data_IF_967925488453
#
_entry.id   IF_967925488453
#
_cell.length_a   1.000
_cell.length_b   1.000
_cell.length_c   1.000
_cell.angle_alpha   90.00
_cell.angle_beta   90.00
_cell.angle_gamma   90.00
#
_symmetry.space_group_name_H-M   'P 1'
#
loop_
_entity.id
_entity.type
_entity.pdbx_description
1 polymer ?
#
# COMPACT_ATOMS: atom_id res chain seq x y z
N UNK A 1 26.06 33.30 -5.55
CA UNK A 1 24.42 33.00 -5.13
C UNK A 1 24.55 31.58 -4.64
N UNK A 2 25.17 31.12 -3.64
CA UNK A 2 25.46 29.92 -2.68
C UNK A 2 25.17 30.36 -1.63
N UNK A 3 24.56 30.97 -1.08
CA UNK A 3 24.13 31.31 0.47
C UNK A 3 22.63 30.80 1.03
N UNK A 4 21.96 30.73 0.19
CA UNK A 4 20.91 30.24 0.23
C UNK A 4 20.22 29.08 0.58
N UNK A 5 20.81 28.24 0.12
CA UNK A 5 20.11 26.27 0.23
C UNK A 5 20.68 26.02 1.35
N UNK A 6 21.78 26.37 2.29
CA UNK A 6 22.33 25.98 3.50
C UNK A 6 21.26 26.45 4.22
N UNK A 7 20.97 27.72 4.66
CA UNK A 7 20.01 28.15 5.76
C UNK A 7 18.61 27.15 5.46
N UNK A 8 18.18 26.73 4.39
CA UNK A 8 16.52 26.05 4.01
C UNK A 8 16.50 24.70 4.46
N UNK A 9 18.08 23.83 4.51
CA UNK A 9 18.34 22.75 4.59
C UNK A 9 18.56 22.64 6.31
N UNK A 10 18.93 23.38 6.75
CA UNK A 10 19.50 23.39 8.33
C UNK A 10 18.07 23.74 8.48
N UNK A 11 17.67 24.56 8.80
CA UNK A 11 16.11 25.01 9.06
C UNK A 11 14.93 23.70 9.15
N UNK A 12 14.99 22.68 7.97
CA UNK A 12 14.39 22.09 7.96
C UNK A 12 14.70 20.64 8.71
N UNK A 13 15.83 20.71 9.20
CA UNK A 13 16.42 19.78 10.30
C UNK A 13 16.47 20.13 11.41
N UNK A 14 16.14 21.55 11.64
CA UNK A 14 16.31 21.80 13.07
C UNK A 14 14.49 21.63 13.84
N UNK A 15 13.56 21.90 12.37
CA UNK A 15 12.44 21.11 13.09
C UNK A 15 11.79 19.96 13.09
N UNK A 16 12.65 18.93 12.41
CA UNK A 16 12.64 17.96 12.61
C UNK A 16 13.45 17.54 13.77
N UNK A 17 14.29 17.74 14.01
CA UNK A 17 14.62 17.29 15.43
C UNK A 17 14.21 17.94 16.74
N UNK A 18 13.34 19.16 16.77
CA UNK A 18 12.47 19.99 17.81
C UNK A 18 11.16 18.74 17.76
N UNK A 19 10.48 18.31 16.74
CA UNK A 19 9.46 17.25 17.03
C UNK A 19 9.46 15.59 17.55
N UNK A 20 10.71 15.67 18.51
CA UNK A 20 10.93 14.15 19.56
C UNK A 20 10.81 14.98 21.16
N UNK A 21 9.20 15.02 21.45
CA UNK A 21 9.32 14.77 22.61
C UNK A 21 9.35 13.22 23.17
N UNK A 22 10.52 13.24 23.78
CA UNK A 22 9.93 11.73 24.83
C UNK A 22 8.83 12.13 25.48
N UNK A 23 7.93 11.10 25.13
CA UNK A 23 6.59 11.56 25.96
C UNK A 23 6.63 10.17 27.23
N UNK A 24 7.48 10.59 28.09
CA UNK A 24 7.25 9.63 29.33
C UNK A 24 6.14 10.09 29.90
N UNK A 25 5.35 8.67 30.37
CA UNK A 25 3.86 8.73 30.90
C UNK A 25 4.28 8.85 31.86
N UNK A 26 3.86 10.15 33.03
CA UNK A 26 3.84 9.92 34.02
C UNK A 26 2.40 9.51 34.71
N UNK A 27 2.47 8.65 36.08
CA UNK A 27 1.12 8.31 36.07
C UNK A 27 0.15 9.12 37.15
N UNK A 28 -1.20 9.24 36.35
CA UNK A 28 -2.47 9.93 36.46
C UNK A 28 -2.70 9.95 38.17
N UNK A 29 -2.83 11.11 38.70
CA UNK A 29 -3.09 11.23 39.83
C UNK A 29 -5.11 11.64 39.71
N UNK A 30 -5.54 11.23 40.91
CA UNK A 30 -7.02 11.40 40.90
C UNK A 30 -7.97 11.76 40.95
N UNK A 31 -9.41 11.82 40.13
CA UNK A 31 -9.98 12.82 39.71
C UNK A 31 -10.38 14.32 40.39
N UNK A 32 -10.80 15.67 39.78
CA UNK A 32 -11.21 16.62 40.03
C UNK A 32 -12.35 16.73 38.87
N UNK A 33 -13.40 16.70 39.09
CA UNK A 33 -13.98 17.44 38.13
C UNK A 33 -13.77 18.98 38.05
N UNK A 34 -13.67 19.03 36.41
CA UNK A 34 -13.75 20.87 35.93
C UNK A 34 -14.25 20.62 34.51
N UNK A 35 -15.68 21.49 34.48
CA UNK A 35 -16.20 21.92 33.07
C UNK A 35 -15.06 22.87 32.15
N UNK A 36 -14.91 21.73 31.09
CA UNK A 36 -13.96 22.23 30.08
C UNK A 36 -14.50 22.30 28.63
N UNK A 37 -14.87 23.21 28.07
CA UNK A 37 -15.29 23.43 26.63
C UNK A 37 -14.60 23.02 25.37
N UNK A 38 -14.22 21.49 25.93
CA UNK A 38 -13.79 20.82 24.44
C UNK A 38 -14.81 21.20 23.07
N UNK A 39 -13.98 21.78 21.87
CA UNK A 39 -14.10 22.18 20.64
C UNK A 39 -14.70 20.47 20.17
N UNK A 40 -15.79 19.51 20.41
CA UNK A 40 -16.24 18.67 20.13
C UNK A 40 -16.28 18.73 18.33
N UNK A 41 -14.90 17.95 17.14
CA UNK A 41 -15.41 17.76 16.07
C UNK A 41 -16.45 16.90 16.17
N UNK A 42 -17.73 17.17 15.56
CA UNK A 42 -19.01 16.37 15.94
C UNK A 42 -18.71 15.92 13.73
N UNK A 43 -18.55 14.85 13.71
CA UNK A 43 -18.98 13.71 12.81
C UNK A 43 -20.35 14.13 12.55
N UNK A 44 -20.75 15.13 11.30
CA UNK A 44 -21.92 15.64 10.99
C UNK A 44 -22.72 14.44 10.64
N UNK A 45 -23.77 13.81 11.35
CA UNK A 45 -24.93 12.79 11.42
C UNK A 45 -25.74 12.88 10.29
N UNK A 46 -25.37 13.59 9.12
CA UNK A 46 -26.19 14.26 8.22
C UNK A 46 -26.18 14.11 6.84
N UNK A 47 -25.40 12.88 6.31
CA UNK A 47 -25.45 12.73 4.63
C UNK A 47 -25.06 11.54 4.01
N UNK A 48 -26.65 10.72 4.27
CA UNK A 48 -27.64 9.51 3.45
C UNK A 48 -27.23 9.77 2.08
N UNK A 49 -25.97 9.33 1.79
CA UNK A 49 -25.71 9.08 0.49
C UNK A 49 -26.07 7.87 -0.13
N UNK A 50 -27.23 8.20 -0.66
CA UNK A 50 -28.07 6.51 -1.03
C UNK A 50 -27.60 6.88 -3.19
N UNK A 51 -26.07 6.85 -3.19
CA UNK A 51 -25.76 6.32 -4.61
C UNK A 51 -25.03 5.15 -4.81
N UNK A 52 -25.26 4.32 -3.55
CA UNK A 52 -24.58 2.54 -4.14
C UNK A 52 -25.20 2.18 -3.67
N UNK A 53 -26.84 2.26 -2.83
CA UNK A 53 -27.00 1.22 -1.88
C UNK A 53 -27.84 0.51 -3.00
N UNK A 54 -28.09 1.02 -4.13
CA UNK A 54 -29.31 -0.08 -4.90
C UNK A 54 -28.60 -0.61 -5.71
N UNK A 55 -27.20 -1.00 -5.75
CA UNK A 55 -26.41 -1.89 -6.28
C UNK A 55 -25.34 -3.07 -5.63
N UNK A 56 -25.71 -3.07 -4.30
CA UNK A 56 -25.47 -3.58 -3.18
C UNK A 56 -26.71 -4.50 -2.32
N UNK A 57 -27.93 -4.47 -2.69
CA UNK A 57 -28.99 -5.30 -2.16
C UNK A 57 -29.67 -6.34 -3.37
N UNK A 58 -28.37 -7.35 -3.94
CA UNK A 58 -28.77 -8.20 -4.25
C UNK A 58 -28.44 -9.56 -2.54
N UNK A 59 -29.99 -9.32 -2.86
CA UNK A 59 -30.40 -10.63 -1.63
C UNK A 59 -29.94 -11.90 -2.33
N UNK A 60 -29.06 -13.41 -1.20
CA UNK A 60 -29.33 -14.39 -1.91
C UNK A 60 -27.90 -14.29 -3.25
N UNK A 61 -26.72 -14.64 -2.63
CA UNK A 61 -25.25 -15.09 -3.63
C UNK A 61 -25.78 -16.71 -4.19
N UNK A 62 -26.41 -17.38 -5.25
CA UNK A 62 -26.26 -18.91 -5.27
C UNK A 62 -25.11 -18.91 -5.79
N UNK A 63 -24.45 -20.35 -4.86
CA UNK A 63 -23.06 -20.94 -5.51
C UNK A 63 -22.56 -20.78 -7.30
N UNK A 64 -22.07 -19.88 -7.57
CA UNK A 64 -21.67 -19.53 -8.96
C UNK A 64 -20.53 -20.54 -9.22
N UNK A 65 -21.45 -21.81 -9.82
CA UNK A 65 -20.63 -23.07 -10.80
C UNK A 65 -20.84 -22.49 -12.23
N UNK A 66 -21.34 -21.34 -12.46
CA UNK A 66 -21.58 -20.68 -14.07
C UNK A 66 -20.08 -20.36 -14.79
N UNK A 67 -19.42 -20.63 -15.58
CA UNK A 67 -18.33 -20.76 -16.19
C UNK A 67 -18.32 -18.89 -16.56
N UNK A 68 -17.21 -18.37 -15.93
CA UNK A 68 -16.82 -17.23 -15.69
C UNK A 68 -16.41 -17.02 -16.89
N UNK A 69 -16.53 -16.26 -17.25
CA UNK A 69 -15.58 -15.41 -18.48
C UNK A 69 -13.94 -14.77 -17.88
N UNK A 70 -12.99 -15.84 -17.83
CA UNK A 70 -12.15 -15.04 -16.97
C UNK A 70 -11.76 -13.66 -17.32
N UNK A 71 -10.77 -12.69 -16.86
CA UNK A 71 -10.42 -11.22 -17.46
C UNK A 71 -9.12 -11.46 -18.06
N UNK A 72 -9.26 -11.44 -19.28
CA UNK A 72 -7.52 -11.62 -20.08
C UNK A 72 -6.98 -11.19 -19.45
N UNK A 73 -7.05 -10.29 -18.26
CA UNK A 73 -5.54 -9.53 -18.05
C UNK A 73 -5.41 -10.26 -16.38
N UNK A 74 -6.13 -11.40 -15.84
CA UNK A 74 -5.78 -12.38 -14.77
C UNK A 74 -4.74 -12.64 -14.91
N UNK A 75 -3.80 -12.78 -14.00
CA UNK A 75 -2.69 -13.80 -13.94
C UNK A 75 -3.06 -15.30 -13.30
N UNK A 76 -2.83 -16.27 -14.20
CA UNK A 76 -3.08 -17.48 -13.53
C UNK A 76 -3.01 -17.47 -12.04
N UNK A 77 -3.59 -18.28 -11.23
CA UNK A 77 -3.63 -18.95 -10.23
C UNK A 77 -2.47 -19.77 -9.73
N UNK A 78 -1.49 -20.61 -10.22
CA UNK A 78 -0.57 -21.32 -10.24
C UNK A 78 0.65 -20.26 -10.54
N UNK A 79 0.83 -19.20 -11.02
CA UNK A 79 1.68 -17.98 -10.96
C UNK A 79 2.03 -17.19 -9.64
N UNK A 80 0.62 -16.92 -9.34
CA UNK A 80 0.08 -16.34 -7.78
C UNK A 80 0.58 -17.10 -7.33
N UNK A 81 0.29 -18.66 -6.79
CA UNK A 81 0.99 -19.82 -5.69
C UNK A 81 2.20 -19.42 -5.74
N UNK A 82 3.26 -19.51 -6.91
CA UNK A 82 4.59 -19.58 -7.24
C UNK A 82 4.60 -18.40 -6.56
N UNK A 83 4.62 -17.34 -7.10
CA UNK A 83 5.04 -15.75 -6.34
C UNK A 83 5.16 -15.94 -4.79
N UNK A 84 3.96 -16.31 -3.79
CA UNK A 84 3.34 -16.58 -2.79
C UNK A 84 4.41 -17.52 -2.48
N UNK A 85 4.91 -18.54 -2.68
CA UNK A 85 5.40 -19.47 -2.54
C UNK A 85 7.14 -18.79 -1.69
N UNK A 86 7.83 -17.67 -2.51
CA UNK A 86 8.86 -17.10 -2.36
C UNK A 86 9.87 -16.99 -3.47
N UNK A 87 8.93 -17.15 -4.66
CA UNK A 87 9.48 -17.32 -6.04
C UNK A 87 10.09 -18.42 -6.75
N UNK A 88 10.29 -19.44 -5.54
CA UNK A 88 11.05 -20.57 -6.11
C UNK A 88 12.25 -20.63 -5.19
N UNK A 89 12.76 -19.31 -4.63
CA UNK A 89 14.18 -19.68 -4.00
C UNK A 89 14.11 -19.89 -2.56
N UNK A 90 15.19 -20.33 -2.08
CA UNK A 90 14.92 -20.83 -0.90
C UNK A 90 14.99 -19.65 0.53
N UNK A 91 14.75 -19.69 1.73
CA UNK A 91 14.38 -18.77 2.68
C UNK A 91 16.04 -18.10 3.26
N UNK A 92 15.52 -16.92 3.33
CA UNK A 92 17.07 -15.65 3.39
C UNK A 92 17.72 -15.44 1.93
N UNK A 93 18.07 -16.09 0.75
CA UNK A 93 18.17 -15.36 -0.18
C UNK A 93 17.50 -14.27 -0.64
N UNK A 94 17.74 -13.07 -1.17
CA UNK A 94 17.07 -12.01 -1.98
C UNK A 94 15.91 -12.61 -2.72
N UNK A 95 14.74 -11.76 -2.83
CA UNK A 95 13.79 -12.00 -3.95
C UNK A 95 14.39 -11.63 -5.16
N UNK A 96 13.73 -12.44 -6.54
CA UNK A 96 14.31 -12.32 -7.96
C UNK A 96 13.92 -10.98 -8.46
N UNK A 97 13.78 -9.63 -7.91
CA UNK A 97 13.87 -8.50 -8.50
C UNK A 97 14.34 -8.24 -9.67
N UNK A 98 14.15 -7.73 -11.01
CA UNK A 98 13.33 -7.78 -11.23
C UNK A 98 12.28 -9.26 -12.08
N UNK A 99 11.51 -9.26 -11.39
CA UNK A 99 10.36 -10.92 -11.72
C UNK A 99 9.34 -10.60 -12.74
N UNK A 100 8.84 -11.31 -13.44
CA UNK A 100 8.37 -10.76 -14.79
C UNK A 100 7.41 -11.98 -14.85
N UNK A 101 5.83 -11.87 -14.80
CA UNK A 101 5.05 -12.82 -15.46
C UNK A 101 4.64 -12.56 -16.54
N UNK A 102 4.64 -13.37 -17.76
CA UNK A 102 4.17 -13.91 -19.03
C UNK A 102 2.66 -13.81 -18.88
N UNK A 103 2.01 -12.64 -19.45
CA UNK A 103 0.36 -13.04 -19.63
C UNK A 103 0.25 -13.86 -20.71
N UNK A 104 0.01 -14.98 -20.55
CA UNK A 104 -0.68 -15.98 -22.08
C UNK A 104 -1.56 -14.99 -22.98
N UNK A 105 -1.12 -15.43 -24.08
CA UNK A 105 -1.73 -14.71 -25.59
C UNK A 105 -3.31 -15.40 -25.44
N UNK A 106 -3.99 -14.22 -25.66
CA UNK A 106 -5.56 -15.27 -25.17
C UNK A 106 -5.86 -15.69 -26.50
N UNK A 107 -6.52 -16.62 -26.63
CA UNK A 107 -7.09 -17.64 -27.20
C UNK A 107 -7.60 -17.51 -28.71
N UNK A 108 -8.24 -16.30 -28.45
CA UNK A 108 -9.35 -15.60 -29.31
C UNK A 108 -8.59 -15.05 -30.43
N UNK A 109 -7.47 -14.86 -30.54
CA UNK A 109 -6.63 -13.88 -31.29
C UNK A 109 -5.69 -14.67 -32.07
N UNK A 110 -6.02 -15.96 -31.93
CA UNK A 110 -4.87 -16.95 -32.85
C UNK A 110 -6.50 -17.00 -33.94
N UNK A 111 -7.77 -17.52 -33.98
CA UNK A 111 -8.61 -18.14 -34.71
C UNK A 111 -9.46 -17.15 -35.82
N UNK A 112 -9.12 -16.05 -35.55
CA UNK A 112 -9.86 -14.90 -36.45
C UNK A 112 -8.95 -14.29 -37.82
N UNK A 113 -7.92 -14.27 -37.47
CA UNK A 113 -6.73 -13.74 -38.27
C UNK A 113 -6.79 -14.24 -39.15
N UNK A 114 -7.68 -14.93 -40.02
CA UNK A 114 -7.23 -15.22 -42.03
C UNK A 114 -7.84 -13.74 -42.60
N UNK A 115 -8.66 -13.23 -42.23
CA UNK A 115 -9.47 -12.00 -43.01
C UNK A 115 -8.14 -10.59 -42.88
N UNK A 116 -7.48 -10.78 -43.83
CA UNK A 116 -6.26 -9.76 -43.49
C UNK A 116 -7.07 -7.85 -44.19
N UNK A 117 -7.74 -7.17 -43.27
CA UNK A 117 -7.45 -6.36 -42.92
C UNK A 117 -7.58 -5.07 -41.66
N UNK A 118 -6.54 -4.26 -41.42
CA UNK A 118 -6.31 -3.38 -41.13
C UNK A 118 -6.53 -2.65 -39.60
N UNK A 119 -7.29 -3.83 -38.75
CA UNK A 119 -7.23 -3.10 -38.05
C UNK A 119 -6.12 -3.58 -36.73
N UNK A 120 -5.22 -2.67 -36.54
CA UNK A 120 -4.34 -2.49 -36.59
C UNK A 120 -3.95 -2.34 -34.63
N UNK A 121 -5.13 -2.70 -34.12
CA UNK A 121 -4.94 -1.97 -32.50
C UNK A 121 -4.98 -2.79 -31.46
N UNK A 122 -4.54 -4.42 -31.70
CA UNK A 122 -4.52 -5.53 -30.45
C UNK A 122 -3.34 -6.01 -30.63
N UNK A 123 -2.11 -5.51 -31.14
CA UNK A 123 -0.68 -5.86 -30.65
C UNK A 123 -0.13 -5.19 -29.99
N UNK A 124 0.42 -5.29 -28.19
CA UNK A 124 1.50 -6.18 -28.06
C UNK A 124 1.40 -6.98 -26.60
N UNK A 125 2.32 -7.61 -26.39
CA UNK A 125 2.44 -8.71 -25.36
C UNK A 125 2.43 -7.44 -24.03
N UNK A 126 1.65 -7.62 -23.57
CA UNK A 126 1.40 -6.66 -22.00
C UNK A 126 2.45 -7.92 -21.02
N UNK A 127 3.32 -7.51 -20.78
CA UNK A 127 4.19 -7.99 -19.87
C UNK A 127 3.89 -7.56 -18.64
N UNK A 128 3.94 -8.29 -17.25
CA UNK A 128 3.79 -7.51 -15.91
C UNK A 128 5.31 -7.84 -15.37
N UNK A 129 5.88 -6.81 -14.54
CA UNK A 129 7.15 -6.71 -13.95
C UNK A 129 6.67 -6.12 -12.69
N UNK A 130 6.87 -7.30 -11.62
CA UNK A 130 7.01 -7.15 -10.12
C UNK A 130 8.61 -6.69 -9.79
N UNK A 131 8.62 -5.35 -9.14
CA UNK A 131 9.95 -5.03 -9.35
C UNK A 131 10.39 -3.77 -8.01
N UNK A 132 11.62 -3.89 -7.62
CA UNK A 132 11.46 -2.60 -6.24
C UNK A 132 11.49 -1.07 -7.14
N UNK A 133 10.77 -0.61 -5.90
CA UNK A 133 10.45 1.02 -6.22
C UNK A 133 11.97 1.97 -6.41
N UNK A 134 12.66 2.23 -7.35
CA UNK A 134 13.49 3.27 -7.97
C UNK A 134 13.22 4.41 -8.14
N UNK A 135 14.22 5.20 -7.89
CA UNK A 135 14.09 7.14 -7.50
C UNK A 135 13.68 7.27 -8.71
N UNK A 136 13.72 7.03 -10.03
CA UNK A 136 12.96 7.85 -11.33
C UNK A 136 11.69 7.65 -11.35
N UNK A 137 10.90 6.26 -10.34
CA UNK A 137 9.66 6.23 -10.10
C UNK A 137 8.77 7.41 -9.31
N UNK A 138 9.72 7.84 -7.83
CA UNK A 138 8.88 8.40 -7.13
C UNK A 138 8.48 9.09 -7.55
N UNK A 139 8.95 10.37 -8.69
CA UNK A 139 8.50 11.48 -8.85
C UNK A 139 7.20 11.02 -9.82
N UNK A 140 7.02 10.06 -10.64
CA UNK A 140 6.33 9.47 -11.35
C UNK A 140 4.77 8.97 -10.84
N UNK A 141 5.15 8.50 -9.44
CA UNK A 141 3.63 7.93 -8.89
C UNK A 141 3.60 8.99 -7.50
N UNK A 142 4.68 9.75 -7.10
CA UNK A 142 4.09 11.15 -6.19
C UNK A 142 2.66 11.15 -6.42
N UNK A 143 2.40 11.93 -7.43
CA UNK A 143 0.86 12.38 -7.59
C UNK A 143 -0.15 11.62 -7.41
N UNK A 144 -0.09 10.30 -7.69
CA UNK A 144 -0.95 9.22 -7.23
C UNK A 144 -1.09 9.01 -5.88
N UNK A 145 -0.33 8.29 -5.02
CA UNK A 145 0.00 8.58 -4.00
C UNK A 145 -0.88 9.96 -3.06
N UNK A 146 -0.45 11.04 -3.53
CA UNK A 146 -0.89 12.50 -3.07
C UNK A 146 -2.78 12.36 -3.60
N UNK A 147 -3.12 12.07 -4.72
CA UNK A 147 -4.06 11.81 -4.77
C UNK A 147 -5.17 10.84 -4.08
N UNK A 148 -4.25 9.28 -3.63
CA UNK A 148 -5.68 8.45 -3.00
C UNK A 148 -5.07 8.59 -1.47
N UNK A 149 -4.12 9.01 -0.89
CA UNK A 149 -3.75 9.54 0.35
C UNK A 149 -4.23 10.98 1.22
N UNK A 150 -3.80 11.70 0.00
CA UNK A 150 -4.20 13.38 0.42
C UNK A 150 -5.47 14.06 0.28
N UNK A 151 -6.54 13.29 0.02
CA UNK A 151 -7.81 13.33 -0.52
C UNK A 151 -8.73 12.90 0.98
N UNK A 152 -8.24 13.31 2.07
CA UNK A 152 -8.62 13.61 3.29
C UNK A 152 -9.90 14.68 3.55
N UNK A 153 -9.70 15.97 2.48
CA UNK A 153 -10.71 16.77 1.61
C UNK A 153 -10.83 16.06 0.45
N UNK A 154 -12.46 15.77 0.56
CA UNK A 154 -13.45 15.96 -0.85
C UNK A 154 -13.71 17.41 -0.74
N UNK A 155 -13.56 17.27 -2.26
CA UNK A 155 -13.76 19.49 -2.11
C UNK A 155 -14.82 19.70 -1.92
N UNK A 156 -15.02 20.93 -1.32
CA UNK A 156 -16.00 21.18 -0.18
C UNK A 156 -17.15 21.65 -0.66
N UNK A 157 -18.29 20.84 -0.16
CA UNK A 157 -19.43 20.77 -0.75
C UNK A 157 -20.08 22.48 -1.31
N UNK A 158 -20.41 22.97 -2.38
CA UNK A 158 -20.70 23.67 -3.04
C UNK A 158 -20.98 24.97 -2.38
N UNK A 159 -21.59 25.67 -0.89
CA UNK A 159 -22.38 26.03 -0.23
C UNK A 159 -21.40 26.92 0.81
N UNK A 160 -20.21 26.47 1.05
CA UNK A 160 -19.71 27.16 1.96
C UNK A 160 -18.79 27.94 1.65
N UNK A 161 -18.68 29.43 1.75
CA UNK A 161 -17.83 30.19 1.08
C UNK A 161 -16.19 30.01 1.84
N UNK A 162 -15.24 29.39 1.82
CA UNK A 162 -14.12 28.95 2.22
C UNK A 162 -13.46 30.98 2.11
N UNK A 163 -12.74 31.27 3.60
CA UNK A 163 -11.77 32.03 3.76
C UNK A 163 -10.53 31.76 2.81
N UNK A 164 -9.81 33.34 2.27
CA UNK A 164 -8.31 33.11 2.06
C UNK A 164 -7.55 32.36 2.79
N UNK A 165 -8.04 32.54 4.24
CA UNK A 165 -6.76 31.70 4.87
C UNK A 165 -7.00 30.19 4.84
N UNK A 166 -8.16 29.42 4.78
CA UNK A 166 -8.36 28.05 4.71
C UNK A 166 -7.67 27.57 3.21
N UNK A 167 -7.76 27.88 2.26
CA UNK A 167 -7.16 28.13 0.95
C UNK A 167 -5.37 27.60 1.45
N UNK A 168 -5.29 29.14 1.68
CA UNK A 168 -3.25 28.70 2.35
C UNK A 168 -2.77 27.31 2.98
N UNK A 169 -3.85 27.48 4.56
CA UNK A 169 -3.62 26.14 4.77
C UNK A 169 -3.96 24.71 4.45
N UNK A 170 -5.06 24.70 3.47
CA UNK A 170 -4.88 23.91 2.74
C UNK A 170 -3.53 23.09 1.14
N UNK A 171 -3.22 24.19 1.02
CA UNK A 171 -1.94 24.61 0.27
C UNK A 171 -0.73 23.76 0.79
N UNK A 172 -0.52 24.35 2.76
CA UNK A 172 0.29 23.93 3.59
C UNK A 172 0.81 22.38 3.78
N UNK A 173 -0.73 22.02 4.45
CA UNK A 173 -1.05 20.61 4.48
C UNK A 173 -0.90 19.84 3.31
N UNK A 174 -1.15 20.00 2.10
CA UNK A 174 -0.78 19.29 0.98
C UNK A 174 1.19 19.48 0.47
N UNK A 175 1.29 20.29 0.84
CA UNK A 175 2.69 20.02 0.70
C UNK A 175 3.65 19.55 1.55
N UNK A 176 2.84 19.95 3.11
CA UNK A 176 3.90 19.17 3.93
C UNK A 176 3.73 17.38 3.86
N UNK A 177 2.31 16.97 3.75
CA UNK A 177 2.37 15.92 3.82
C UNK A 177 3.22 15.33 2.72
N UNK A 178 2.87 15.88 0.88
CA UNK A 178 3.70 15.40 -0.43
C UNK A 178 5.22 15.18 0.12
N UNK A 179 5.72 16.34 1.05
CA UNK A 179 7.36 16.13 1.53
C UNK A 179 7.56 15.27 2.51
N UNK A 180 6.48 14.53 2.99
CA UNK A 180 6.85 13.66 3.93
C UNK A 180 7.01 12.19 2.94
N UNK A 181 5.98 11.83 2.06
CA UNK A 181 5.83 11.24 1.35
C UNK A 181 7.05 11.03 0.48
N UNK A 182 7.65 12.49 0.26
CA UNK A 182 8.56 12.08 -0.68
C UNK A 182 10.20 11.66 -0.06
N UNK A 183 10.04 12.04 1.15
CA UNK A 183 10.94 12.17 2.35
C UNK A 183 11.16 10.45 2.26
N UNK A 184 9.76 10.09 2.70
CA UNK A 184 10.01 8.29 3.24
C UNK A 184 10.31 7.38 2.19
N UNK A 185 9.53 7.67 1.17
CA UNK A 185 9.99 6.91 -0.27
C UNK A 185 11.88 6.80 -0.62
N UNK A 186 12.06 8.15 -0.56
CA UNK A 186 13.69 8.01 -0.59
C UNK A 186 14.55 7.81 -0.02
N UNK A 187 13.84 7.84 1.15
CA UNK A 187 14.20 7.11 2.60
C UNK A 187 14.86 5.62 2.09
N UNK A 188 13.44 4.92 1.83
CA UNK A 188 13.32 3.36 1.61
C UNK A 188 13.84 2.63 0.69
N UNK A 189 14.12 3.91 -0.62
CA UNK A 189 15.11 3.31 -1.88
C UNK A 189 16.48 3.37 -0.86
N UNK A 190 16.88 4.10 -0.87
CA UNK A 190 18.07 4.63 -0.40
C UNK A 190 18.75 3.43 0.75
N UNK A 191 17.92 2.68 1.75
CA UNK A 191 18.33 1.40 2.51
C UNK A 191 17.82 0.38 1.95
N UNK A 192 16.86 0.24 0.92
CA UNK A 192 17.33 -0.84 -0.01
C UNK A 192 18.12 -1.14 -1.08
N UNK A 193 18.75 -0.03 -1.86
CA UNK A 193 20.46 -0.40 -2.37
C UNK A 193 21.42 -0.63 -1.41
N UNK A 194 21.16 -0.60 -0.01
CA UNK A 194 22.65 -1.18 0.90
C UNK A 194 22.41 -2.49 0.59
N UNK A 195 21.56 -3.57 0.42
CA UNK A 195 21.03 -4.92 -0.15
C UNK A 195 20.95 -5.50 0.91
N UNK A 196 20.60 -6.86 0.98
CA UNK A 196 20.27 -7.61 1.74
C UNK A 196 21.80 -8.33 2.68
N UNK A 197 22.18 -7.82 3.46
CA UNK A 197 23.36 -8.36 4.00
C UNK A 197 23.07 -8.68 5.17
N UNK A 198 23.55 -10.01 5.54
CA UNK A 198 22.69 -10.50 7.02
C UNK A 198 23.75 -10.49 7.94
N UNK A 199 25.08 -9.53 8.04
CA UNK A 199 25.86 -9.04 8.75
C UNK A 199 25.85 -7.53 8.80
N UNK A 200 24.71 -6.75 8.31
CA UNK A 200 24.38 -5.49 8.03
C UNK A 200 23.23 -5.41 8.65
N UNK A 201 23.63 -4.32 9.93
CA UNK A 201 22.52 -4.06 10.48
C UNK A 201 21.54 -2.44 9.80
N UNK A 202 21.75 -2.44 8.42
CA UNK A 202 20.68 -1.50 7.69
C UNK A 202 20.56 -2.77 6.75
N UNK A 203 19.99 -4.00 6.76
CA UNK A 203 19.29 -5.18 5.74
C UNK A 203 18.07 -4.05 5.58
N UNK A 204 17.68 -4.83 4.26
CA UNK A 204 16.72 -3.99 4.01
C UNK A 204 14.85 -4.38 4.71
N UNK A 205 14.77 -3.87 6.07
CA UNK A 205 13.65 -4.21 6.78
C UNK A 205 12.41 -3.11 6.13
N UNK A 206 12.51 -2.90 5.46
CA UNK A 206 11.37 -2.07 4.69
C UNK A 206 11.51 -1.89 3.17
N UNK A 207 10.60 -2.69 2.32
CA UNK A 207 11.07 -2.41 0.44
C UNK A 207 9.47 -1.95 0.64
N UNK A 208 9.63 -1.28 -0.65
CA UNK A 208 8.42 -0.92 -1.85
C UNK A 208 8.56 -1.15 -2.92
N UNK A 209 7.72 -2.22 -3.40
CA UNK A 209 7.84 -2.76 -4.68
C UNK A 209 6.52 -1.88 -5.52
N UNK A 210 6.98 -2.15 -7.27
CA UNK A 210 5.88 -1.62 -8.16
C UNK A 210 5.56 -2.77 -9.12
N UNK A 211 4.16 -2.78 -8.73
CA UNK A 211 3.89 -3.96 -10.29
C UNK A 211 4.45 -2.71 -11.60
N UNK A 212 4.46 -3.07 -12.74
CA UNK A 212 4.91 -2.17 -13.78
C UNK A 212 4.35 -3.12 -14.91
N UNK A 213 3.58 -2.12 -16.10
CA UNK A 213 2.78 -2.53 -17.21
C UNK A 213 3.87 -2.66 -17.86
N UNK A 214 4.41 -3.03 -18.78
CA UNK A 214 5.35 -3.36 -19.87
C UNK A 214 4.34 -3.52 -21.20
N UNK A 215 4.30 -2.78 -22.20
CA UNK A 215 4.21 -2.36 -23.88
C UNK A 215 5.40 -2.36 -24.10
N UNK A 216 5.18 -2.89 -25.70
CA UNK A 216 5.97 -2.75 -26.68
C UNK A 216 5.08 -1.37 -27.58
N UNK A 217 5.90 -0.82 -28.32
CA UNK A 217 5.33 0.24 -29.27
C UNK A 217 6.19 0.04 -30.43
N UNK A 218 5.65 -0.20 -31.51
CA UNK A 218 6.43 0.38 -32.76
C UNK A 218 6.32 1.97 -32.93
N UNK A 219 7.41 1.62 -33.87
CA UNK A 219 7.65 3.31 -34.23
C UNK A 219 7.03 3.68 -35.20
N UNK A 220 5.49 3.79 -35.89
CA UNK A 220 4.78 4.00 -37.20
C UNK A 220 5.37 5.04 -37.65
N UNK A 221 7.00 4.86 -38.37
CA UNK A 221 7.40 6.29 -38.99
C UNK A 221 6.69 7.32 -40.01
N UNK A 222 5.54 6.78 -40.42
CA UNK A 222 4.99 7.06 -41.46
C UNK A 222 4.24 8.56 -41.15
N UNK A 223 3.95 8.59 -39.79
CA UNK A 223 2.96 9.99 -39.04
C UNK A 223 3.90 11.48 -39.39
N UNK A 224 3.29 11.95 -40.44
CA UNK A 224 4.12 13.15 -40.96
C UNK A 224 3.23 14.01 -40.24
N UNK A 225 4.48 14.71 -38.51
CA UNK A 225 3.44 16.00 -38.30
C UNK A 225 4.58 16.07 -36.57
N UNK A 226 4.75 17.65 -37.26
CA UNK A 226 5.62 18.15 -35.80
C UNK A 226 5.20 17.84 -34.56
N UNK A 227 5.88 17.27 -33.64
CA UNK A 227 5.70 17.34 -32.40
C UNK A 227 6.91 18.52 -31.76
N UNK A 228 6.29 18.87 -30.93
CA UNK A 228 6.95 19.75 -30.50
C UNK A 228 7.67 19.47 -28.73
N UNK A 229 8.88 19.80 -28.65
CA UNK A 229 9.76 19.11 -27.51
C UNK A 229 9.39 19.18 -26.51
N UNK A 230 9.31 17.94 -26.13
CA UNK A 230 8.47 17.89 -24.43
C UNK A 230 9.65 16.72 -24.03
N UNK A 231 10.32 17.36 -23.40
CA UNK A 231 10.97 15.87 -22.02
C UNK A 231 11.78 14.93 -22.76
N UNK A 232 12.87 14.88 -22.79
CA UNK A 232 13.76 13.73 -22.58
C UNK A 232 12.90 12.38 -21.76
N UNK A 233 12.27 11.41 -22.20
CA UNK A 233 12.12 10.50 -21.08
C UNK A 233 12.66 9.81 -20.61
N UNK A 234 14.03 9.91 -20.18
CA UNK A 234 14.74 8.80 -20.02
C UNK A 234 14.55 7.25 -18.96
N UNK A 235 14.83 6.29 -19.93
CA UNK A 235 14.16 4.65 -19.79
C UNK A 235 14.00 4.35 -20.85
N UNK A 236 14.27 4.22 -21.98
CA UNK A 236 13.94 3.67 -23.71
C UNK A 236 15.05 2.05 -23.87
N UNK A 237 15.22 1.55 -23.49
CA UNK A 237 16.32 0.33 -24.32
C UNK A 237 15.72 0.04 -25.34
N UNK A 238 16.97 0.62 -26.17
CA UNK A 238 16.55 0.45 -27.97
C UNK A 238 16.90 -1.22 -27.98
N UNK A 239 16.19 -1.91 -28.84
CA UNK A 239 16.88 -2.93 -29.34
C UNK A 239 16.87 -2.85 -30.96
N UNK A 240 18.17 -2.95 -31.37
CA UNK A 240 18.70 -2.48 -32.38
C UNK A 240 18.49 -3.69 -33.41
N UNK A 241 17.49 -3.97 -33.61
CA UNK A 241 17.38 -5.18 -34.79
C UNK A 241 16.78 -4.66 -35.98
N UNK A 242 17.14 -4.95 -37.30
CA UNK A 242 16.87 -4.20 -38.51
C UNK A 242 15.32 -3.89 -38.64
N UNK A 243 15.15 -2.61 -39.44
CA UNK A 243 13.97 -2.05 -39.77
C UNK A 243 13.12 -1.95 -39.41
N UNK A 244 12.79 -2.13 -37.67
CA UNK A 244 11.64 -1.58 -37.11
C UNK A 244 12.06 -0.62 -35.78
N UNK A 245 12.29 -0.10 -35.44
CA UNK A 245 12.52 0.36 -33.84
C UNK A 245 11.32 0.83 -33.43
N UNK A 246 11.25 -0.73 -32.48
CA UNK A 246 10.21 -0.66 -30.86
C UNK A 246 11.15 -0.47 -29.83
N UNK A 247 9.94 0.30 -29.33
CA UNK A 247 10.76 0.54 -27.81
C UNK A 247 9.68 0.21 -26.62
N UNK A 248 10.23 -0.16 -25.61
CA UNK A 248 9.18 -0.91 -24.39
C UNK A 248 8.64 0.72 -23.74
N UNK A 249 7.18 0.94 -23.38
CA UNK A 249 6.51 1.74 -22.53
C UNK A 249 6.67 1.05 -21.56
N UNK A 250 7.21 1.42 -20.42
CA UNK A 250 6.85 0.97 -18.68
C UNK A 250 5.78 1.79 -18.19
N UNK A 251 4.58 1.54 -17.98
CA UNK A 251 3.65 2.69 -16.92
C UNK A 251 3.64 1.62 -15.76
N UNK A 252 3.61 2.06 -14.14
CA UNK A 252 3.55 1.61 -13.19
C UNK A 252 2.30 1.03 -12.67
N UNK A 253 1.06 1.64 -12.58
CA UNK A 253 -0.21 0.78 -12.64
C UNK A 253 -0.08 0.69 -11.17
N UNK A 254 0.23 0.18 -10.19
CA UNK A 254 0.04 -0.26 -8.45
C UNK A 254 1.96 0.11 -8.06
N UNK A 255 1.46 0.18 -6.38
CA UNK A 255 2.87 0.37 -5.65
C UNK A 255 2.22 -1.13 -4.41
N UNK A 256 3.05 -1.48 -4.15
CA UNK A 256 2.85 -2.38 -2.42
C UNK A 256 3.97 -1.75 -1.60
N UNK A 257 3.86 -1.88 -0.35
CA UNK A 257 4.83 -1.67 0.95
C UNK A 257 5.02 -2.79 1.93
N UNK A 258 5.83 -3.36 1.81
CA UNK A 258 6.15 -4.24 3.32
C UNK A 258 7.43 -3.95 4.29
N UNK A 259 6.55 -3.86 5.59
CA UNK A 259 8.18 -3.79 6.26
C UNK A 259 7.76 -4.86 7.74
N UNK A 260 8.93 -4.62 8.37
CA UNK A 260 9.22 -5.15 9.78
C UNK A 260 8.36 -3.99 10.61
N UNK A 261 7.45 -4.31 11.63
CA UNK A 261 6.77 -3.57 12.31
C UNK A 261 6.90 -4.21 13.93
N UNK A 262 7.03 -3.49 15.12
CA UNK A 262 6.20 -3.89 16.18
C UNK A 262 4.73 -4.89 16.14
N UNK A 263 4.15 -5.88 16.47
CA UNK A 263 2.99 -6.55 16.56
C UNK A 263 2.07 -5.36 17.39
N UNK A 264 1.32 -3.85 17.00
CA UNK A 264 0.75 -2.89 17.37
C UNK A 264 0.00 -2.58 16.73
N UNK A 265 -1.48 -3.05 17.23
CA UNK A 265 -2.89 -2.78 17.03
C UNK A 265 -2.98 -1.69 17.01
N UNK A 266 -2.80 -0.72 17.55
CA UNK A 266 -3.33 0.32 18.22
C UNK A 266 -2.27 1.54 17.34
N UNK A 267 -1.76 0.68 16.65
CA UNK A 267 -0.71 2.19 15.72
C UNK A 267 -0.26 2.18 14.09
N UNK A 268 -0.62 3.06 13.73
CA UNK A 268 0.06 2.77 12.20
C UNK A 268 1.77 2.82 12.12
N UNK A 269 2.25 2.24 10.90
CA UNK A 269 3.58 2.08 10.52
C UNK A 269 4.16 3.74 10.69
N UNK A 270 4.88 4.09 11.19
CA UNK A 270 5.13 5.34 10.75
C UNK A 270 6.05 5.60 9.74
N UNK A 271 5.61 7.08 9.21
CA UNK A 271 5.92 7.60 7.97
C UNK A 271 7.61 7.40 7.58
N UNK A 272 8.41 7.83 8.62
CA UNK A 272 9.75 7.33 8.52
C UNK A 272 10.22 5.97 9.16
N UNK A 273 10.90 5.30 8.22
CA UNK A 273 11.44 4.05 8.54
C UNK A 273 12.62 4.23 9.71
N UNK A 274 12.10 3.59 10.73
CA UNK A 274 13.41 3.43 12.17
C UNK A 274 13.84 2.14 11.88
N UNK A 275 15.26 2.43 12.23
CA UNK A 275 16.14 1.54 11.93
C UNK A 275 15.77 0.07 13.48
N UNK A 276 16.43 -0.60 11.91
CA UNK A 276 15.42 -2.50 12.73
C UNK A 276 16.11 -2.63 14.54
N UNK A 277 17.12 -2.12 14.57
CA UNK A 277 17.54 -2.43 16.48
C UNK A 277 16.54 -1.63 17.18
N UNK A 278 15.90 -0.30 16.82
CA UNK A 278 14.97 -0.14 17.50
C UNK A 278 13.48 -0.78 17.64
N UNK A 279 13.35 -1.31 16.05
CA UNK A 279 11.92 -2.00 15.83
C UNK A 279 12.05 -2.97 17.20
N UNK A 280 12.91 -3.87 16.76
CA UNK A 280 13.53 -5.02 17.92
C UNK A 280 13.43 -4.73 19.53
N UNK A 281 13.75 -3.35 20.16
CA UNK A 281 13.90 -2.76 21.34
C UNK A 281 12.29 -2.75 21.33
N UNK A 282 12.04 -1.92 20.39
CA UNK A 282 10.25 -1.44 21.15
C UNK A 282 9.07 -2.94 20.63
N UNK A 283 9.04 -3.48 20.33
CA UNK A 283 9.07 -5.00 20.10
C UNK A 283 9.07 -5.66 21.70
N UNK A 284 10.15 -5.57 22.21
CA UNK A 284 10.21 -6.02 23.56
C UNK A 284 9.17 -5.24 24.62
N UNK A 285 9.50 -3.48 24.39
CA UNK A 285 8.91 -2.85 25.65
C UNK A 285 6.95 -2.94 24.99
N UNK A 286 6.90 -3.39 23.86
CA UNK A 286 5.22 -3.23 23.31
C UNK A 286 4.64 -4.60 23.32
N UNK A 287 5.51 -5.26 23.67
CA UNK A 287 4.21 -7.10 23.75
C UNK A 287 4.26 -6.97 24.94
N UNK A 288 2.70 -7.34 25.24
CA UNK A 288 2.67 -7.67 26.51
C UNK A 288 3.15 -9.21 26.91
N UNK A 289 3.66 -8.92 28.22
CA UNK A 289 4.48 -10.70 28.55
C UNK A 289 3.69 -11.24 28.76
N UNK A 290 4.08 -12.41 27.59
CA UNK A 290 3.04 -13.98 27.41
C UNK A 290 2.89 -14.72 28.25
N UNK A 291 1.92 -14.38 28.97
CA UNK A 291 1.38 -15.27 29.94
C UNK A 291 0.28 -16.06 28.69
N UNK A 292 0.89 -17.16 28.43
CA UNK A 292 0.05 -18.69 28.56
C UNK A 292 -0.25 -18.83 27.16
N UNK A 293 0.22 -19.76 26.78
CA UNK A 293 -0.92 -20.49 25.43
C UNK A 293 -1.41 -20.72 24.29
N UNK A 294 -0.49 -19.95 23.46
CA UNK A 294 -0.27 -19.84 22.18
C UNK A 294 0.45 -21.26 21.97
N UNK A 295 0.09 -22.34 21.59
CA UNK A 295 0.65 -23.22 21.49
C UNK A 295 1.66 -23.69 20.37
N UNK A 296 1.78 -22.51 19.54
CA UNK A 296 2.64 -22.09 18.37
C UNK A 296 4.11 -21.50 19.17
N UNK A 297 4.99 -22.97 19.08
CA UNK A 297 6.07 -22.86 20.06
C UNK A 297 7.82 -21.85 19.69
N UNK A 298 6.68 -21.00 19.29
CA UNK A 298 7.83 -19.96 17.94
C UNK A 298 7.34 -18.15 18.24
N UNK A 299 6.73 -18.29 20.38
CA UNK A 299 6.87 -16.92 20.72
C UNK A 299 8.38 -16.07 20.71
N UNK A 300 8.77 -15.83 19.54
CA UNK A 300 9.98 -15.19 19.18
C UNK A 300 9.25 -13.59 19.37
N UNK A 301 9.98 -12.75 20.55
CA UNK A 301 9.69 -11.98 20.60
C UNK A 301 10.49 -10.72 19.46
N UNK A 302 9.93 -10.58 18.29
CA UNK A 302 10.54 -10.19 17.02
C UNK A 302 9.67 -8.98 16.39
N UNK A 303 9.94 -8.01 15.92
CA UNK A 303 9.23 -7.42 14.75
C UNK A 303 8.12 -8.50 13.74
N UNK A 304 6.85 -7.94 13.64
CA UNK A 304 6.39 -9.06 12.56
C UNK A 304 6.36 -8.49 11.09
N UNK A 305 6.57 -8.81 10.32
CA UNK A 305 6.05 -8.90 8.64
C UNK A 305 4.64 -7.76 8.48
N UNK A 306 4.73 -6.50 8.32
CA UNK A 306 3.48 -5.24 8.27
C UNK A 306 3.33 -4.96 6.68
N UNK A 307 2.32 -5.10 6.19
CA UNK A 307 2.13 -4.41 4.61
C UNK A 307 1.25 -3.16 5.09
N UNK A 308 1.89 -1.87 4.94
CA UNK A 308 1.48 -0.65 5.85
C UNK A 308 0.15 -0.23 4.47
N UNK A 309 0.68 -0.07 3.07
CA UNK A 309 0.00 0.02 2.16
C UNK A 309 -0.18 -0.90 0.89
N UNK A 310 -0.96 -1.16 -0.09
CA UNK A 310 -1.40 -1.87 -1.33
C UNK A 310 -2.45 -0.88 -2.12
N UNK A 311 -1.67 -0.21 -3.03
CA UNK A 311 -2.55 0.79 -3.77
C UNK A 311 -2.45 0.09 -5.91
N UNK A 312 -3.39 0.30 -6.22
CA UNK A 312 -3.45 0.30 -7.36
C UNK A 312 -4.30 1.29 -8.17
N UNK A 313 -3.81 1.85 -9.23
CA UNK A 313 -4.21 2.91 -10.12
C UNK A 313 -5.89 2.43 -10.34
N UNK A 314 -6.71 3.84 -10.08
CA UNK A 314 -8.16 3.68 -10.15
C UNK A 314 -8.73 3.22 -11.48
N UNK A 315 -7.58 3.60 -12.94
CA UNK A 315 -7.58 2.94 -14.39
C UNK A 315 -7.15 1.52 -14.78
N UNK A 316 -6.56 1.55 -13.52
CA UNK A 316 -5.89 -0.05 -13.54
C UNK A 316 -6.86 -1.54 -12.74
N UNK A 317 -7.75 -0.88 -11.80
CA UNK A 317 -8.53 -1.37 -10.83
C UNK A 317 -9.54 -2.66 -12.04
N UNK A 318 -9.92 -3.70 -11.64
CA UNK A 318 -10.54 -4.96 -11.90
C UNK A 318 -9.44 -6.11 -12.60
N UNK A 319 -8.00 -5.59 -12.91
CA UNK A 319 -7.29 -6.40 -13.27
C UNK A 319 -6.57 -7.52 -12.68
N UNK A 320 -6.80 -7.47 -11.74
CA UNK A 320 -6.33 -8.77 -10.32
C UNK A 320 -4.93 -8.13 -10.19
N UNK A 321 -4.72 -7.38 -10.03
CA UNK A 321 -3.19 -6.37 -9.71
C UNK A 321 -3.10 -6.24 -8.33
N UNK A 322 -4.31 -6.43 -7.74
CA UNK A 322 -3.98 -6.13 -6.01
C UNK A 322 -3.80 -7.86 -5.55
N UNK A 323 -3.74 -8.66 -6.27
CA UNK A 323 -3.49 -10.21 -6.25
C UNK A 323 -1.88 -10.41 -5.98
N UNK A 324 -1.63 -9.99 -7.37
CA UNK A 324 -0.50 -9.73 -7.77
C UNK A 324 0.61 -8.94 -6.80
N UNK A 325 0.59 -7.93 -6.29
CA UNK A 325 1.21 -7.28 -4.93
C UNK A 325 1.00 -8.01 -4.17
N UNK A 326 0.32 -8.52 -3.67
CA UNK A 326 -0.15 -9.27 -2.32
C UNK A 326 1.24 -10.57 -2.36
N UNK A 327 0.59 -11.22 -3.52
CA UNK A 327 1.45 -12.41 -3.83
C UNK A 327 2.72 -12.31 -3.75
N UNK A 328 3.59 -11.02 -3.87
CA UNK A 328 4.66 -10.83 -3.95
C UNK A 328 5.05 -10.20 -2.86
N UNK A 329 4.15 -9.49 -1.75
CA UNK A 329 4.73 -8.72 -0.17
C UNK A 329 4.53 -10.41 0.11
N UNK A 330 3.83 -11.57 0.01
CA UNK A 330 3.22 -12.75 0.87
C UNK A 330 5.23 -13.59 0.85
N UNK A 331 4.92 -13.32 -0.46
CA UNK A 331 6.47 -13.92 -1.33
C UNK A 331 7.93 -13.47 -0.41
N UNK A 332 8.02 -12.21 -0.37
CA UNK A 332 9.12 -11.21 0.23
C UNK A 332 9.04 -11.51 2.01
N UNK A 333 8.24 -11.51 1.91
CA UNK A 333 7.80 -11.97 3.85
C UNK A 333 8.49 -13.05 3.98
N UNK A 334 8.54 -14.15 3.57
CA UNK A 334 8.58 -15.72 3.27
C UNK A 334 10.23 -15.99 3.05
N UNK A 335 10.23 -14.98 2.49
CA UNK A 335 12.08 -14.85 2.17
C UNK A 335 12.95 -14.13 3.42
N UNK A 336 11.83 -13.09 4.20
CA UNK A 336 12.50 -12.30 4.83
C UNK A 336 12.52 -13.72 6.16
N UNK A 337 11.81 -14.66 6.14
CA UNK A 337 11.91 -15.47 7.65
C UNK A 337 10.53 -15.25 8.55
N UNK A 338 9.51 -13.96 7.62
CA UNK A 338 8.24 -14.07 8.46
C UNK A 338 7.26 -15.36 8.59
N UNK A 339 6.73 -15.43 9.95
CA UNK A 339 5.87 -16.53 10.11
C UNK A 339 4.46 -16.34 9.80
N UNK A 340 4.11 -14.38 9.90
CA UNK A 340 2.41 -14.03 9.99
C UNK A 340 3.13 -12.49 9.36
N UNK A 341 1.95 -12.48 8.33
CA UNK A 341 2.30 -10.80 7.81
C UNK A 341 0.68 -10.74 8.43
N UNK A 342 0.77 -8.75 8.83
CA UNK A 342 -0.03 -8.22 9.21
C UNK A 342 -0.53 -6.92 8.51
N UNK A 343 -1.72 -6.17 8.30
CA UNK A 343 -2.08 -4.79 8.25
C UNK A 343 -3.54 -4.70 8.72
N UNK A 344 -3.36 -3.28 8.55
CA UNK A 344 -5.01 -2.80 9.04
C UNK A 344 -5.88 -2.48 7.50
N UNK A 345 -7.22 -2.44 7.82
CA UNK A 345 -8.08 -2.27 6.30
C UNK A 345 -9.05 -1.08 6.86
N UNK A 346 -9.50 -0.05 6.39
CA UNK A 346 -10.67 0.40 6.61
C UNK A 346 -11.63 0.00 7.38
N UNK A 347 -12.50 -0.09 8.61
CA UNK A 347 -13.50 -0.65 9.30
C UNK A 347 -14.99 -0.53 8.46
N UNK A 348 -15.01 0.98 7.97
CA UNK A 348 -15.94 0.93 7.19
C UNK A 348 -17.04 0.09 5.92
N UNK A 349 -17.30 -0.46 6.35
CA UNK A 349 -18.08 -1.10 5.17
C UNK A 349 -18.28 -0.62 3.90
N UNK A 350 -18.86 0.59 3.32
CA UNK A 350 -18.90 1.49 2.32
C UNK A 350 -17.25 1.40 1.64
N UNK A 351 -16.60 2.33 2.25
CA UNK A 351 -14.89 2.70 2.04
C UNK A 351 -14.08 1.47 1.69
N UNK A 352 -14.47 0.30 2.91
CA UNK A 352 -13.32 -0.47 2.98
C UNK A 352 -13.48 -1.71 2.72
N UNK A 353 -15.03 -2.34 2.12
CA UNK A 353 -15.60 -3.51 1.60
C UNK A 353 -14.63 -4.17 0.70
N UNK A 354 -14.49 -3.41 -0.26
CA UNK A 354 -13.55 -3.98 -1.23
C UNK A 354 -11.97 -4.59 -0.87
N UNK A 355 -11.36 -3.81 -0.04
CA UNK A 355 -10.17 -4.37 0.55
C UNK A 355 -10.43 -5.44 1.51
N UNK A 356 -11.79 -5.42 2.20
CA UNK A 356 -11.86 -6.19 3.38
C UNK A 356 -12.07 -7.69 2.70
N UNK A 357 -12.92 -7.60 1.29
CA UNK A 357 -13.16 -8.78 0.22
C UNK A 357 -11.77 -9.37 0.53
N UNK A 358 -11.38 -8.29 -0.95
CA UNK A 358 -10.11 -8.97 -0.98
C UNK A 358 -8.87 -9.54 0.00
N UNK A 359 -8.65 -9.19 1.09
CA UNK A 359 -7.36 -9.66 1.95
C UNK A 359 -8.38 -11.00 2.71
N UNK A 360 -9.85 -10.95 3.01
CA UNK A 360 -10.31 -12.25 3.37
C UNK A 360 -10.09 -13.31 2.19
N UNK A 361 -10.89 -13.51 0.85
CA UNK A 361 -10.43 -13.87 0.14
C UNK A 361 -9.06 -14.63 0.04
N UNK A 362 -8.02 -13.92 0.17
CA UNK A 362 -6.98 -14.03 0.70
C UNK A 362 -5.97 -14.95 1.57
N UNK A 363 -7.19 -14.98 2.39
CA UNK A 363 -7.07 -15.96 3.74
C UNK A 363 -6.32 -15.00 4.65
N UNK A 364 -6.36 -14.26 5.17
CA UNK A 364 -6.42 -13.03 6.06
C UNK A 364 -7.59 -12.66 7.18
N UNK A 365 -7.00 -12.89 8.70
CA UNK A 365 -8.64 -13.12 9.69
C UNK A 365 -8.44 -12.24 10.37
N UNK A 366 -8.98 -11.50 10.96
CA UNK A 366 -9.36 -10.29 11.78
C UNK A 366 -8.54 -10.98 13.33
N UNK A 367 -7.85 -9.62 13.99
CA UNK A 367 -6.83 -10.58 15.05
C UNK A 367 -7.61 -9.71 16.41
N UNK A 368 -8.72 -10.07 17.25
CA UNK A 368 -9.62 -9.67 18.04
C UNK A 368 -8.36 -9.78 19.43
N UNK A 369 -9.09 -8.46 20.25
CA UNK A 369 -8.10 -7.95 21.49
C UNK A 369 -8.69 -8.94 22.28
N UNK A 370 -7.41 -9.36 22.61
CA UNK A 370 -7.21 -10.30 23.93
C UNK A 370 -7.78 -9.28 25.07
N UNK A 371 -6.92 -8.13 25.25
CA UNK A 371 -7.25 -7.05 26.57
C UNK A 371 -8.77 -6.96 27.02
N UNK A 372 -9.73 -7.11 25.57
CA UNK A 372 -11.34 -6.73 25.98
C UNK A 372 -11.95 -7.58 26.75
N UNK A 373 -11.54 -9.18 26.80
CA UNK A 373 -12.37 -9.92 27.43
C UNK A 373 -12.94 -10.01 28.93
N UNK A 374 -12.13 -9.53 29.66
CA UNK A 374 -12.97 -9.18 31.49
C UNK A 374 -13.25 -7.93 32.15
N UNK A 375 -12.67 -6.59 31.86
CA UNK A 375 -13.07 -5.84 32.47
C UNK A 375 -13.28 -4.13 31.91
N UNK A 376 -12.62 -3.77 30.61
CA UNK A 376 -12.61 -2.91 30.10
C UNK A 376 -14.33 -2.87 29.28
N UNK A 377 -15.20 -2.94 29.33
CA UNK A 377 -16.43 -2.20 28.39
C UNK A 377 -16.30 -1.22 28.16
N UNK A 378 -14.96 -0.30 27.64
CA UNK A 378 -14.85 0.87 27.63
C UNK A 378 -14.72 1.64 25.92
N UNK A 379 -15.73 1.53 25.38
CA UNK A 379 -15.37 2.13 23.71
C UNK A 379 -16.79 1.49 22.85
N UNK A 380 -16.68 0.43 22.46
CA UNK A 380 -17.17 0.17 21.04
C UNK A 380 -18.68 -0.60 20.98
N UNK A 381 -19.70 -0.47 22.29
CA UNK A 381 -21.08 -0.98 22.61
C UNK A 381 -21.95 -0.81 21.54
N UNK A 382 -21.82 0.43 20.87
CA UNK A 382 -22.33 1.01 19.56
C UNK A 382 -21.45 0.17 18.49
N UNK A 383 -21.28 -0.28 18.39
CA UNK A 383 -20.18 -1.04 16.91
C UNK A 383 -20.93 -2.78 17.04
N UNK A 384 -21.83 -3.37 18.16
CA UNK A 384 -21.95 -4.68 18.16
C UNK A 384 -20.97 -5.28 18.39
N UNK A 385 -21.31 -6.57 18.99
CA UNK A 385 -20.29 -7.59 19.59
C UNK A 385 -19.92 -8.07 18.74
N UNK A 386 -20.24 -8.33 17.25
CA UNK A 386 -19.83 -9.43 16.25
C UNK A 386 -18.26 -8.58 15.31
N UNK A 387 -18.43 -7.09 15.45
CA UNK A 387 -16.66 -6.34 15.34
C UNK A 387 -15.90 -6.35 16.14
N UNK A 388 -16.08 -6.53 17.10
CA UNK A 388 -14.86 -6.99 18.13
C UNK A 388 -14.67 -8.17 17.77
N UNK A 389 -14.39 -9.03 17.15
CA UNK A 389 -14.27 -10.68 17.07
C UNK A 389 -13.17 -10.28 15.25
N UNK A 390 -14.02 -9.35 14.48
CA UNK A 390 -13.11 -9.04 13.42
C UNK A 390 -11.79 -8.43 13.77
N UNK A 391 -11.28 -8.31 15.21
CA UNK A 391 -10.37 -7.53 15.08
C UNK A 391 -10.23 -5.86 14.90
N UNK A 392 -10.96 -4.91 15.11
CA UNK A 392 -11.49 -3.81 15.63
C UNK A 392 -10.46 -2.95 16.45
N UNK A 393 -9.39 -1.80 15.67
CA UNK A 393 -9.11 -1.02 16.50
C UNK A 393 -8.93 0.48 16.41
N UNK A 394 -9.05 1.10 16.73
CA UNK A 394 -8.85 3.10 17.04
C UNK A 394 -7.65 2.96 16.62
N UNK A 395 -7.11 3.81 15.74
CA UNK A 395 -5.70 3.92 14.77
C UNK A 395 -6.02 5.31 14.49
N UNK A 396 -4.91 6.28 15.58
CA UNK A 396 -5.47 7.87 15.10
C UNK A 396 -6.65 8.53 14.92
N UNK A 397 -7.36 7.95 15.51
CA UNK A 397 -9.63 8.10 15.54
C UNK A 397 -9.94 7.56 14.56
N UNK A 398 -9.68 6.76 13.35
CA UNK A 398 -9.87 6.18 12.73
C UNK A 398 -10.24 4.38 12.95
N UNK A 399 -11.30 3.85 12.84
CA UNK A 399 -11.41 2.26 12.77
C UNK A 399 -10.91 1.56 11.83
N UNK A 400 -10.29 0.68 12.24
CA UNK A 400 -9.43 -0.12 11.43
C UNK A 400 -9.49 -1.43 11.70
N UNK A 401 -9.77 -2.82 10.64
CA UNK A 401 -10.01 -3.92 11.33
C UNK A 401 -8.52 -4.14 11.12
N UNK A 402 -7.55 -4.95 12.41
CA UNK A 402 -5.92 -5.30 12.24
C UNK A 402 -6.09 -6.70 11.69
N UNK A 403 -5.71 -7.08 10.32
CA UNK A 403 -5.84 -8.35 10.07
C UNK A 403 -4.43 -8.89 10.05
N UNK A 404 -4.47 -10.38 10.41
CA UNK A 404 -3.37 -11.36 10.33
C UNK A 404 -3.68 -12.34 8.73
N UNK A 405 -2.01 -12.92 8.76
CA UNK A 405 -2.48 -13.74 7.83
C UNK A 405 -0.87 -14.70 8.13
N UNK A 406 -1.45 -16.53 8.88
CA UNK A 406 0.07 -17.51 8.57
C UNK A 406 0.57 -17.40 7.53
N UNK A 407 1.77 -17.41 7.23
CA UNK A 407 2.63 -17.45 5.76
C UNK A 407 2.94 -18.95 5.44
#
# INVERSE_FOLDING_TARGET
MIGLGRATIAIVLSCVTICFPFNIDVHPPQHRHRHGHGVRRTSSNGSRLHIFGSILQSKDMPSTTGGGKLSPHRVPDSELDFIRGGFGTAPTHPPPLPYSIKKSPHPQSIAESTDLKDNNDDSHVHRLIIRHLEEEDILRIMPEIVREFGSLAQPPSTKIQESPGDEVATQIENFLFSFTVLFGLTQRVARRKKGYSSTDRECPDHNVICLVEQRVRRNDSGGNNNIHEIGEITGTNNVEEGNASSYIEEEVVGIAELSWQPPNPNRNAPPYVLPYFMKVLLSRFFSPPSSSGDGDGTTTIGPKGYISNVLVWKNRRGRGYSHVLMAALEGIAKLWGCTDLRLHVDANENSGCIAQQLYRSLGYEGVPDRGTTKSNRVGYEWMGPSMAHEGLYMVDGVPLLYLRKCL
#
